data_IF_553225682050
#
_entry.id   IF_553225682050
#
_cell.length_a   1.000
_cell.length_b   1.000
_cell.length_c   1.000
_cell.angle_alpha   90.00
_cell.angle_beta   90.00
_cell.angle_gamma   90.00
#
_symmetry.space_group_name_H-M   'P 1'
#
loop_
_entity.id
_entity.type
_entity.pdbx_description
1 polymer ?
#
# COMPACT_ATOMS: atom_id res chain seq x y z
N UNK A 1 -6.85 13.69 -0.27
CA UNK A 1 -5.80 13.52 -0.76
C UNK A 1 -5.00 14.29 -1.58
N UNK A 2 -5.76 13.72 -2.97
CA UNK A 2 -4.90 14.33 -4.18
C UNK A 2 -4.80 15.83 -4.21
N UNK A 3 -5.44 16.84 -3.56
CA UNK A 3 -5.77 18.36 -2.92
C UNK A 3 -4.66 18.50 -2.49
N UNK A 4 -4.19 17.70 -1.55
CA UNK A 4 -3.19 17.78 -0.52
C UNK A 4 -1.92 17.29 -1.32
N UNK A 5 -1.24 16.56 -2.14
CA UNK A 5 -0.32 16.49 -2.77
C UNK A 5 0.23 17.40 -3.55
N UNK A 6 -0.95 17.94 -4.39
CA UNK A 6 -0.40 19.46 -5.58
C UNK A 6 -0.29 20.38 -4.36
N UNK A 7 -1.11 21.09 -3.78
CA UNK A 7 -1.61 22.11 -3.42
C UNK A 7 -0.40 22.27 -1.91
N UNK A 8 0.48 21.55 -1.31
CA UNK A 8 0.96 21.41 0.02
C UNK A 8 2.75 20.56 -0.45
N UNK A 9 2.28 19.53 -1.53
CA UNK A 9 3.40 18.88 -1.52
C UNK A 9 3.82 19.47 -2.63
N UNK A 10 3.49 20.21 -3.66
CA UNK A 10 3.84 20.29 -5.04
C UNK A 10 3.80 18.93 -6.00
N UNK A 11 2.96 17.84 -5.96
CA UNK A 11 3.26 16.66 -6.59
C UNK A 11 2.22 17.26 -8.23
N UNK A 12 2.59 17.03 -9.14
CA UNK A 12 2.44 17.40 -10.57
C UNK A 12 1.12 16.84 -10.63
N UNK A 13 0.42 17.28 -10.87
CA UNK A 13 -1.45 16.60 -11.75
C UNK A 13 -0.89 15.75 -12.26
N UNK A 14 -0.64 15.72 -13.10
CA UNK A 14 -0.47 14.60 -14.63
C UNK A 14 0.55 13.16 -13.57
N UNK A 15 0.91 13.13 -12.65
CA UNK A 15 1.83 12.59 -11.70
C UNK A 15 1.16 11.99 -10.73
N UNK A 16 -0.21 11.89 -10.95
CA UNK A 16 -1.51 11.61 -9.81
C UNK A 16 -2.41 10.61 -10.46
N UNK A 17 -1.93 9.18 -10.62
CA UNK A 17 -2.86 8.38 -10.98
C UNK A 17 -4.26 8.18 -10.24
N UNK A 18 -5.49 8.16 -9.93
CA UNK A 18 -6.65 7.99 -9.07
C UNK A 18 -7.55 6.98 -9.85
N UNK A 19 -7.99 6.33 -9.21
CA UNK A 19 -8.95 5.16 -9.35
C UNK A 19 -10.06 5.54 -8.23
N UNK A 20 -11.34 5.48 -8.86
CA UNK A 20 -12.84 5.78 -7.47
C UNK A 20 -13.89 5.10 -8.81
N UNK A 21 -14.78 5.07 -7.72
CA UNK A 21 -15.83 4.35 -8.15
C UNK A 21 -17.24 5.43 -8.99
N UNK A 22 -16.42 6.71 -8.85
CA UNK A 22 -17.42 7.46 -9.34
C UNK A 22 -16.43 8.37 -10.76
N UNK A 23 -15.63 7.71 -11.12
CA UNK A 23 -15.10 7.69 -12.48
C UNK A 23 -16.16 6.94 -13.81
N UNK A 24 -16.28 7.94 -14.82
CA UNK A 24 -16.95 7.25 -16.10
C UNK A 24 -15.67 6.77 -16.84
N UNK A 25 -14.38 7.05 -16.83
CA UNK A 25 -13.40 5.42 -17.27
C UNK A 25 -13.16 4.87 -17.00
N UNK A 26 -13.75 3.46 -16.93
CA UNK A 26 -13.74 2.11 -17.27
C UNK A 26 -12.12 1.61 -16.74
N UNK A 27 -11.07 2.60 -17.01
CA UNK A 27 -9.72 2.55 -16.75
C UNK A 27 -9.14 2.89 -15.48
N UNK A 28 -10.36 4.01 -15.20
CA UNK A 28 -9.97 4.61 -13.61
C UNK A 28 -10.81 4.03 -12.66
N UNK A 29 -11.92 2.95 -12.96
CA UNK A 29 -12.39 2.11 -12.30
C UNK A 29 -11.60 1.59 -11.27
N UNK A 30 -11.81 1.22 -9.71
CA UNK A 30 -11.28 0.46 -8.96
C UNK A 30 -10.88 -0.95 -9.13
N UNK A 31 -11.33 -1.74 -10.21
CA UNK A 31 -11.10 -3.03 -10.07
C UNK A 31 -9.73 -3.63 -10.05
N UNK A 32 -9.65 -5.11 -10.13
CA UNK A 32 -8.66 -5.75 -9.38
C UNK A 32 -7.16 -5.39 -10.72
N UNK A 33 -7.56 -5.54 -11.80
CA UNK A 33 -6.97 -5.31 -13.36
C UNK A 33 -6.28 -4.11 -13.02
N UNK A 34 -7.25 -2.95 -12.64
CA UNK A 34 -6.45 -1.56 -12.55
C UNK A 34 -6.02 -1.00 -11.37
N UNK A 35 -6.37 -2.11 -10.60
CA UNK A 35 -5.42 -1.66 -9.11
C UNK A 35 -4.09 -2.03 -9.29
N UNK A 36 -3.85 -2.90 -9.67
CA UNK A 36 -2.57 -3.87 -10.21
C UNK A 36 -1.79 -3.48 -11.09
N UNK A 37 -2.25 -2.91 -12.04
CA UNK A 37 -1.87 -2.00 -13.20
C UNK A 37 -1.11 -0.30 -12.73
N UNK A 38 -2.09 0.22 -11.43
CA UNK A 38 -1.59 1.61 -11.32
C UNK A 38 -0.10 0.85 -9.78
N UNK A 39 -0.73 0.47 -9.34
CA UNK A 39 0.92 -0.58 -8.43
C UNK A 39 2.20 -0.62 -9.42
N UNK A 40 1.55 -1.16 -10.19
CA UNK A 40 3.13 -1.23 -11.56
C UNK A 40 3.16 0.01 -12.01
N UNK A 41 2.53 0.85 -12.22
CA UNK A 41 2.81 2.30 -12.84
C UNK A 41 3.30 3.02 -11.47
N UNK A 42 3.10 2.97 -10.40
CA UNK A 42 3.61 3.66 -9.45
C UNK A 42 5.21 3.61 -9.28
N UNK A 43 5.78 2.57 -9.10
CA UNK A 43 7.56 2.35 -9.15
C UNK A 43 7.96 2.00 -10.60
N UNK A 44 7.69 1.96 -11.69
CA UNK A 44 8.08 1.97 -12.76
C UNK A 44 8.63 2.87 -13.19
N UNK A 45 9.89 2.84 -13.62
CA UNK A 45 11.39 3.92 -13.55
C UNK A 45 11.17 4.83 -12.74
N UNK A 46 10.86 4.57 -11.21
CA UNK A 46 11.68 5.09 -10.25
C UNK A 46 12.95 5.08 -10.13
N UNK A 47 13.85 6.11 -10.14
CA UNK A 47 15.46 6.71 -9.71
C UNK A 47 15.35 7.00 -8.08
N UNK A 48 16.55 6.91 -7.74
CA UNK A 48 17.32 7.29 -6.16
C UNK A 48 17.03 8.76 -6.25
N UNK A 49 16.51 9.37 -5.42
CA UNK A 49 15.67 10.78 -5.17
C UNK A 49 13.74 10.93 -5.31
N UNK A 50 13.31 9.79 -5.90
CA UNK A 50 12.14 9.78 -6.48
C UNK A 50 11.48 9.63 -4.69
N UNK A 51 10.30 10.44 -4.72
CA UNK A 51 9.66 9.65 -3.84
C UNK A 51 7.79 9.44 -4.11
N UNK A 52 7.73 8.01 -4.12
CA UNK A 52 5.96 7.46 -4.47
C UNK A 52 5.17 7.73 -2.83
N UNK A 53 3.83 7.99 -3.61
CA UNK A 53 2.88 7.73 -2.45
C UNK A 53 2.29 6.70 -2.89
N UNK A 54 1.46 6.17 -1.87
CA UNK A 54 0.53 4.92 -2.18
C UNK A 54 -0.42 4.96 -1.04
N UNK A 55 -1.78 5.66 -1.96
CA UNK A 55 -2.77 5.83 -0.90
C UNK A 55 -4.01 4.94 -0.92
N UNK A 56 -4.37 4.21 -0.24
CA UNK A 56 -5.81 3.30 -0.17
C UNK A 56 -6.41 3.83 0.71
N UNK A 57 -8.30 4.02 0.21
CA UNK A 57 -9.12 4.32 1.80
C UNK A 57 -10.43 3.19 0.91
N UNK A 58 -10.61 1.97 1.73
CA UNK A 58 -11.60 1.00 1.11
C UNK A 58 -11.52 0.32 1.87
N UNK A 59 -12.26 -1.22 1.47
CA UNK A 59 -12.85 -2.42 2.51
C UNK A 59 -10.97 -2.96 2.40
N UNK A 60 -10.69 -3.41 3.69
CA UNK A 60 -9.72 -4.58 3.94
C UNK A 60 -10.68 -5.89 4.08
N UNK A 61 -9.63 -7.14 4.06
CA UNK A 61 -10.30 -8.56 3.80
C UNK A 61 -8.88 -9.52 4.25
N UNK A 62 -9.59 -10.20 4.92
CA UNK A 62 -8.63 -11.30 5.36
C UNK A 62 -8.62 -12.91 4.33
N UNK A 63 -7.27 -13.30 4.32
CA UNK A 63 -7.56 -14.61 3.15
C UNK A 63 -6.29 -15.52 4.26
N UNK A 64 -7.24 -17.11 4.31
CA UNK A 64 -6.40 -17.53 4.67
C UNK A 64 -5.09 -17.65 4.19
N UNK A 65 -3.99 -17.56 5.00
CA UNK A 65 -2.71 -17.85 4.38
C UNK A 65 -2.69 -19.28 4.16
N UNK A 66 -2.22 -19.73 3.10
CA UNK A 66 -1.64 -21.46 2.00
C UNK A 66 -0.29 -21.51 2.55
N UNK A 67 0.46 -20.41 2.15
CA UNK A 67 2.00 -20.56 2.28
C UNK A 67 3.07 -21.28 3.49
N UNK A 68 2.36 -20.21 4.62
CA UNK A 68 2.42 -20.06 6.07
C UNK A 68 3.75 -18.98 6.56
N UNK A 69 3.80 -18.37 5.55
CA UNK A 69 4.96 -17.21 6.02
C UNK A 69 3.81 -16.08 7.34
N UNK A 70 2.68 -15.55 7.54
CA UNK A 70 1.90 -15.03 7.89
C UNK A 70 1.92 -15.25 9.66
N UNK A 71 2.79 -14.82 10.58
CA UNK A 71 2.74 -15.30 11.89
C UNK A 71 1.66 -15.09 12.64
N UNK A 72 0.35 -14.33 11.91
CA UNK A 72 -1.03 -14.67 12.50
C UNK A 72 -1.91 -15.89 11.51
N UNK A 73 -1.79 -16.36 10.90
CA UNK A 73 -1.89 -17.62 9.42
C UNK A 73 -3.19 -16.88 8.56
N UNK A 74 -2.91 -15.40 8.66
CA UNK A 74 -3.63 -14.59 7.10
C UNK A 74 -3.49 -13.90 6.64
N UNK A 75 -3.40 -13.90 5.53
CA UNK A 75 -3.28 -12.41 4.57
C UNK A 75 -3.93 -11.54 5.27
N UNK A 76 -3.19 -10.36 4.70
CA UNK A 76 -4.42 -9.10 4.57
C UNK A 76 -4.37 -8.93 3.19
N UNK A 77 -5.74 -8.24 2.78
CA UNK A 77 -5.77 -7.99 1.78
C UNK A 77 -6.53 -6.44 0.94
N UNK A 78 -6.36 -6.02 0.12
CA UNK A 78 -7.52 -4.72 -0.57
C UNK A 78 -8.67 -5.68 -1.51
N UNK A 79 -9.88 -4.75 -1.16
CA UNK A 79 -10.99 -4.82 -1.89
C UNK A 79 -11.18 -4.37 -2.96
N UNK A 80 -10.88 -4.62 -4.29
CA UNK A 80 -11.18 -4.08 -5.54
C UNK A 80 -12.82 -4.09 -5.61
N UNK A 81 -13.66 -3.05 -6.21
CA UNK A 81 -15.01 -3.08 -6.85
C UNK A 81 -15.43 -4.60 -7.22
N UNK A 82 -14.48 -5.71 -7.94
CA UNK A 82 -14.96 -6.38 -8.76
C UNK A 82 -14.78 -7.41 -7.99
N UNK A 83 -13.92 -7.79 -6.39
CA UNK A 83 -13.77 -8.47 -6.06
C UNK A 83 -14.50 -10.19 -5.48
N UNK A 84 -15.91 -10.20 -5.80
CA UNK A 84 -16.63 -11.03 -6.10
C UNK A 84 -16.59 -12.01 -7.41
N UNK A 85 -15.80 -11.71 -8.35
CA UNK A 85 -16.02 -12.17 -9.34
C UNK A 85 -14.32 -12.56 -9.72
N UNK A 86 -13.21 -11.40 -9.65
CA UNK A 86 -11.60 -11.82 -9.59
C UNK A 86 -11.13 -12.00 -7.97
N UNK A 87 -11.98 -11.69 -6.98
CA UNK A 87 -10.88 -11.87 -5.50
C UNK A 87 -10.44 -11.06 -5.16
N UNK A 88 -9.72 -10.95 -3.93
CA UNK A 88 -8.87 -10.03 -3.31
C UNK A 88 -7.63 -9.85 -4.06
N UNK A 89 -7.13 -8.69 -3.34
CA UNK A 89 -5.45 -8.67 -3.75
C UNK A 89 -4.22 -8.64 -2.42
N UNK A 90 -4.10 -9.73 -2.18
CA UNK A 90 -3.72 -10.45 -1.23
C UNK A 90 -1.79 -9.29 -1.05
N UNK A 91 -1.84 -9.10 0.45
CA UNK A 91 -0.39 -8.06 0.93
C UNK A 91 1.13 -8.60 0.44
N UNK A 92 1.27 -10.09 0.09
CA UNK A 92 2.33 -10.73 -0.56
C UNK A 92 2.21 -10.25 -2.39
N UNK A 93 1.35 -9.78 -2.91
CA UNK A 93 1.27 -9.63 -4.18
C UNK A 93 1.83 -7.94 -4.07
N UNK A 94 0.77 -7.22 -2.83
CA UNK A 94 1.16 -5.66 -3.40
C UNK A 94 2.53 -5.61 -2.78
N UNK A 95 3.27 -6.03 -1.90
CA UNK A 95 4.34 -5.97 -1.42
C UNK A 95 5.38 -6.68 -2.56
N UNK A 96 5.43 -7.61 -3.58
CA UNK A 96 6.11 -8.25 -4.63
C UNK A 96 6.04 -7.12 -5.33
N UNK A 97 4.86 -5.94 -5.72
CA UNK A 97 4.91 -5.32 -6.77
C UNK A 97 5.17 -4.02 -6.10
N UNK A 98 4.98 -3.23 -5.07
CA UNK A 98 6.04 -2.40 -5.04
C UNK A 98 6.45 -1.76 -3.80
N UNK A 99 7.00 -2.93 -2.76
CA UNK A 99 7.90 -2.90 -1.89
C UNK A 99 9.17 -3.29 -2.20
N UNK A 100 9.57 -4.98 -2.96
CA UNK A 100 10.73 -5.61 -3.05
C UNK A 100 11.39 -5.37 -4.45
N UNK A 101 10.33 -4.52 -5.09
CA UNK A 101 11.49 -4.16 -6.66
C UNK A 101 11.55 -2.60 -6.01
N UNK A 102 11.32 -2.07 -4.80
CA UNK A 102 12.04 -0.39 -4.34
C UNK A 102 13.74 -0.41 -4.45
N UNK A 103 13.82 0.65 -5.20
CA UNK A 103 15.46 0.46 -5.37
C UNK A 103 16.77 1.38 -4.36
N UNK A 104 17.41 1.30 -3.72
CA UNK A 104 18.27 2.19 -3.30
C UNK A 104 18.08 3.65 -3.69
N UNK A 105 17.48 4.66 -2.46
CA UNK A 105 17.32 6.17 -2.90
C UNK A 105 16.26 6.61 -2.67
N UNK A 106 15.48 5.36 -3.57
CA UNK A 106 13.43 5.68 -3.67
C UNK A 106 13.08 5.67 -2.35
N UNK A 107 12.23 6.41 -1.93
CA UNK A 107 11.11 6.62 -1.17
C UNK A 107 9.72 6.07 -1.46
N UNK A 108 8.66 5.47 -0.85
CA UNK A 108 7.42 5.09 -0.41
C UNK A 108 6.89 5.33 0.52
N UNK A 109 5.97 6.22 0.59
CA UNK A 109 4.89 6.56 1.65
C UNK A 109 3.46 5.93 1.56
N UNK A 110 3.02 4.81 2.33
CA UNK A 110 1.97 4.58 1.98
C UNK A 110 1.25 4.84 3.29
N UNK A 111 -0.47 5.03 2.64
CA UNK A 111 -1.49 5.66 3.50
C UNK A 111 -2.37 4.73 3.27
N UNK A 112 -2.76 3.75 4.38
CA UNK A 112 -3.64 2.57 4.22
C UNK A 112 -5.31 2.94 5.24
N UNK A 113 -5.95 3.45 4.58
CA UNK A 113 -7.07 3.40 5.62
C UNK A 113 -8.10 2.74 5.50
N UNK A 114 -8.29 1.20 5.56
CA UNK A 114 -9.40 0.11 5.69
C UNK A 114 -9.12 -0.96 6.87
N UNK A 115 -10.05 -1.55 6.93
CA UNK A 115 -9.97 -2.92 8.39
C UNK A 115 -8.85 -3.58 7.99
N UNK A 116 -8.23 -4.25 8.83
CA UNK A 116 -7.14 -4.52 9.03
C UNK A 116 -6.01 -4.73 8.01
N UNK A 117 -5.12 -3.22 7.61
CA UNK A 117 -4.54 -2.55 7.24
C UNK A 117 -3.12 -2.58 7.69
N UNK A 118 -3.28 -3.06 8.54
CA UNK A 118 -1.79 -2.53 9.37
C UNK A 118 -0.34 -3.64 9.19
N UNK A 119 -0.86 -4.15 7.93
CA UNK A 119 0.38 -5.14 7.83
C UNK A 119 -0.23 -4.93 6.53
N UNK A 120 -0.67 -4.19 5.62
CA UNK A 120 -0.86 -4.71 4.24
C UNK A 120 0.13 -4.90 2.95
N UNK A 121 1.37 -4.84 3.53
CA UNK A 121 2.58 -4.13 2.80
C UNK A 121 3.40 -5.11 3.34
N UNK A 122 3.00 -6.06 4.58
CA UNK A 122 4.14 -7.07 4.96
C UNK A 122 5.52 -6.21 5.22
N UNK A 123 5.70 -5.45 5.99
CA UNK A 123 7.09 -4.59 6.48
C UNK A 123 7.37 -5.53 7.58
N UNK A 124 8.79 -5.55 7.65
CA UNK A 124 9.48 -6.50 8.66
C UNK A 124 9.18 -5.89 9.86
N UNK A 125 9.00 -4.65 10.04
CA UNK A 125 8.99 -3.81 11.40
C UNK A 125 7.17 -3.29 11.29
N UNK A 126 6.75 -3.38 12.58
CA UNK A 126 5.47 -3.23 12.98
C UNK A 126 5.58 -1.86 14.17
N UNK A 127 5.22 -0.26 14.12
CA UNK A 127 5.26 0.47 15.25
C UNK A 127 4.03 0.27 15.86
N UNK A 128 3.61 -0.14 16.90
CA UNK A 128 2.25 -0.19 17.73
C UNK A 128 1.44 0.28 18.84
N UNK A 129 0.65 0.63 19.12
CA UNK A 129 0.35 0.75 20.64
C UNK A 129 0.01 -0.64 21.21
N UNK A 130 0.57 -0.85 22.21
CA UNK A 130 0.52 -2.07 23.03
C UNK A 130 -0.89 -1.88 23.65
N UNK A 131 -1.34 -3.38 24.15
CA UNK A 131 -2.30 -3.46 25.34
C UNK A 131 -2.32 -2.57 26.22
N UNK A 132 -1.13 -2.39 27.19
CA UNK A 132 -0.68 -1.03 28.06
C UNK A 132 -0.32 -0.07 28.11
N UNK A 133 -0.91 0.62 26.61
CA UNK A 133 -0.43 2.13 26.02
C UNK A 133 0.89 2.24 25.54
N UNK A 134 1.34 1.54 26.01
CA UNK A 134 3.22 1.87 25.61
C UNK A 134 2.93 1.70 24.00
N UNK A 135 3.90 2.37 23.31
CA UNK A 135 3.90 1.79 21.94
C UNK A 135 5.47 0.78 21.84
N UNK A 136 5.55 0.33 21.17
CA UNK A 136 6.31 -0.45 20.44
C UNK A 136 7.00 -1.00 19.22
N UNK A 137 7.74 -1.46 19.22
CA UNK A 137 8.05 -1.74 17.89
C UNK A 137 8.48 -3.38 17.90
N UNK A 138 7.34 -4.44 17.20
CA UNK A 138 7.58 -5.41 16.85
C UNK A 138 8.24 -5.65 15.62
N UNK A 139 8.62 -7.08 16.01
CA UNK A 139 10.03 -7.73 14.59
C UNK A 139 9.13 -8.48 13.81
N UNK A 140 8.27 -8.21 12.59
CA UNK A 140 7.32 -9.23 11.88
C UNK A 140 7.70 -10.16 10.44
N UNK A 141 9.43 -10.10 10.60
CA UNK A 141 9.67 -10.67 9.75
C UNK A 141 9.25 -12.39 9.58
N UNK A 142 9.09 -12.97 8.50
CA UNK A 142 8.55 -14.65 8.59
C UNK A 142 9.67 -15.17 9.03
N UNK A 143 9.17 -16.93 10.12
CA UNK A 143 10.02 -17.50 10.49
C UNK A 143 10.50 -18.59 9.31
N UNK A 144 10.11 -18.33 8.23
CA UNK A 144 10.31 -19.13 7.20
C UNK A 144 12.09 -18.24 6.51
N UNK A 145 12.06 -17.28 6.55
CA UNK A 145 13.42 -16.27 6.62
C UNK A 145 12.93 -15.75 4.93
N UNK A 146 11.62 -15.51 4.31
CA UNK A 146 11.73 -15.27 3.34
C UNK A 146 11.79 -13.53 3.59
N UNK A 147 12.83 -12.65 2.39
CA UNK A 147 12.74 -11.69 2.50
C UNK A 147 11.42 -10.41 1.86
N UNK A 148 10.83 -10.34 3.24
CA UNK A 148 9.34 -9.38 2.49
C UNK A 148 10.00 -7.57 2.45
N UNK A 149 11.53 -7.55 2.68
CA UNK A 149 11.76 -5.88 2.70
C UNK A 149 11.94 -5.77 1.39
N UNK A 150 12.40 -4.10 1.16
CA UNK A 150 12.44 -3.54 -0.33
C UNK A 150 14.02 -4.14 -0.45
N UNK A 151 14.38 -3.73 -1.71
CA UNK A 151 15.53 -3.80 -2.57
C UNK A 151 16.61 -2.32 -2.07
N UNK A 152 16.26 -2.18 -1.19
CA UNK A 152 17.30 -0.46 -0.51
C UNK A 152 16.52 0.66 -0.65
N UNK A 153 15.47 0.68 -1.06
CA UNK A 153 14.51 1.85 -0.74
C UNK A 153 13.91 1.92 0.31
N UNK A 154 13.33 3.22 0.69
CA UNK A 154 12.83 3.65 2.00
C UNK A 154 11.31 3.33 1.71
N UNK A 155 10.40 2.34 2.94
CA UNK A 155 9.48 2.02 2.63
C UNK A 155 8.59 2.33 3.89
N UNK A 156 7.58 3.29 4.24
CA UNK A 156 6.88 3.72 5.52
C UNK A 156 5.54 3.59 5.12
N UNK A 157 5.01 2.92 5.90
CA UNK A 157 3.39 2.68 5.87
C UNK A 157 2.76 3.32 7.36
N UNK A 158 1.39 4.05 6.87
CA UNK A 158 0.52 4.25 7.99
C UNK A 158 -0.75 3.58 7.88
N UNK A 159 -1.38 2.91 8.89
CA UNK A 159 -2.46 2.25 8.66
C UNK A 159 -3.53 2.96 9.88
N UNK A 160 -4.93 3.32 9.18
CA UNK A 160 -5.80 3.74 9.95
C UNK A 160 -6.19 3.26 11.27
N UNK A 161 -6.28 1.47 11.39
CA UNK A 161 -6.77 0.26 11.98
C UNK A 161 -5.83 -0.50 12.48
N UNK A 162 -5.77 -0.98 13.43
CA UNK A 162 -5.16 -1.83 14.43
C UNK A 162 -5.92 -3.14 13.24
N UNK A 163 -4.71 -4.41 13.34
CA UNK A 163 -5.15 -5.45 12.49
C UNK A 163 -6.67 -6.24 13.27
N UNK A 164 -7.09 -5.44 14.37
CA UNK A 164 -8.35 -6.27 15.16
C UNK A 164 -9.80 -5.70 15.40
N UNK A 165 -9.37 -4.41 14.02
CA UNK A 165 -10.35 -3.37 14.50
C UNK A 165 -10.94 -2.78 12.97
N UNK A 166 -12.18 -2.80 12.81
CA UNK A 166 -13.21 -2.34 11.72
C UNK A 166 -13.01 -0.93 11.41
N UNK A 167 -12.73 -0.33 10.45
CA UNK A 167 -12.85 0.92 9.57
C UNK A 167 -14.09 1.48 9.62
N UNK A 168 -14.88 2.37 9.53
CA UNK A 168 -16.49 2.70 8.53
C UNK A 168 -16.38 3.12 7.52
N UNK A 169 -17.52 3.06 7.09
CA UNK A 169 -17.46 2.44 5.65
C UNK A 169 -17.49 4.09 4.87
N UNK A 170 -16.49 4.07 4.36
CA UNK A 170 -15.74 5.39 2.95
C UNK A 170 -15.55 5.01 1.86
N UNK A 171 -16.12 5.56 0.82
CA UNK A 171 -15.71 5.13 -0.63
C UNK A 171 -13.94 4.65 -1.20
N UNK A 172 -13.91 3.79 -1.87
CA UNK A 172 -12.88 3.08 -2.55
C UNK A 172 -12.56 4.33 -2.96
N UNK A 173 -11.06 4.72 -2.76
CA UNK A 173 -9.95 5.51 -3.41
C UNK A 173 -9.04 5.30 -3.32
N UNK A 174 -8.73 4.82 -4.62
CA UNK A 174 -6.89 4.90 -4.59
C UNK A 174 -6.20 5.75 -5.38
N UNK A 175 -5.02 6.19 -4.45
CA UNK A 175 -4.47 7.35 -5.46
C UNK A 175 -2.70 7.54 -5.01
N UNK A 176 -2.54 7.64 -6.27
CA UNK A 176 -0.69 6.70 -6.95
C UNK A 176 -0.02 7.90 -7.38
N UNK A 177 0.84 8.94 -6.22
CA UNK A 177 1.57 10.11 -6.84
C UNK A 177 2.94 9.20 -7.19
N UNK A 178 3.64 10.23 -8.34
CA UNK A 178 4.62 9.55 -8.12
C UNK A 178 5.63 11.31 -8.35
N UNK A 179 6.75 10.97 -7.49
CA UNK A 179 7.68 12.61 -8.10
C UNK A 179 9.24 12.19 -8.42
N UNK A 180 9.30 12.96 -9.77
CA UNK A 180 10.54 13.09 -10.42
C UNK A 180 11.86 13.94 -9.37
N UNK A 181 12.74 13.22 -8.61
CA UNK A 181 13.25 13.62 -8.36
C UNK A 181 14.09 14.89 -9.14
N UNK A 182 13.99 15.89 -9.32
CA UNK A 182 15.60 16.79 -10.00
C UNK A 182 16.83 16.55 -9.64
N UNK A 183 17.47 16.30 -10.00
CA UNK A 183 18.67 15.64 -9.73
C UNK A 183 19.95 17.12 -10.16
N UNK A 184 19.91 17.24 -8.42
CA UNK A 184 21.21 18.99 -8.61
C UNK A 184 21.96 18.86 -9.28
N UNK A 185 22.79 19.56 -10.30
CA UNK A 185 23.92 19.45 -10.81
C UNK A 185 24.85 20.19 -9.80
#
# INVERSE_FOLDING_TARGET
MRYLLINKFQFPPDSILMLTEAESDPYRIPTKHNIRMALYWLVTGCQPGDSLVFHYSGHGSRQRNYNGDEINGYDQALRPLDFEAQGVIVDDEINATIVRPLPCGVKLHAIIDACHSGTVLDLPYLYRRSSTGQYVWEDRRPPSGIWKGSGGGEVISFSGCDDDQSSADISVSSIFPLLFGEGGS
#
